data_IF_149856693897
#
_entry.id   IF_149856693897
#
_cell.length_a   1.000
_cell.length_b   1.000
_cell.length_c   1.000
_cell.angle_alpha   90.00
_cell.angle_beta   90.00
_cell.angle_gamma   90.00
#
_symmetry.space_group_name_H-M   'P 1'
#
loop_
_entity.id
_entity.type
_entity.pdbx_description
1 polymer ?
#
# COMPACT_ATOMS: atom_id res chain seq x y z
N UNK A 1 8.06 -49.41 12.90
CA UNK A 1 7.55 -50.73 12.71
C UNK A 1 5.68 -50.75 12.82
N UNK A 2 5.34 -50.90 11.79
CA UNK A 2 3.60 -50.84 11.60
C UNK A 2 3.46 -49.88 11.08
N UNK A 3 3.59 -49.70 9.47
CA UNK A 3 2.90 -50.09 8.62
C UNK A 3 1.36 -50.39 8.65
N UNK A 4 0.84 -49.28 7.85
CA UNK A 4 -0.32 -49.21 6.97
C UNK A 4 -0.52 -48.37 5.86
N UNK A 5 -0.35 -49.21 4.86
CA UNK A 5 -0.56 -48.87 3.32
C UNK A 5 -1.97 -48.91 2.44
N UNK A 6 -2.05 -48.81 1.50
CA UNK A 6 -3.70 -48.10 0.97
C UNK A 6 -4.26 -49.71 0.20
N UNK A 7 -5.20 -49.04 0.15
CA UNK A 7 -6.26 -49.84 -1.16
C UNK A 7 -7.11 -49.09 -1.41
N UNK A 8 -7.48 -48.54 -2.61
CA UNK A 8 -8.75 -48.01 -3.92
C UNK A 8 -10.17 -47.76 -3.19
N UNK A 9 -10.75 -46.74 -3.78
CA UNK A 9 -11.71 -47.31 -4.91
C UNK A 9 -12.31 -45.65 -5.58
N UNK A 10 -12.71 -46.53 -6.61
CA UNK A 10 -13.10 -45.76 -7.60
C UNK A 10 -14.22 -44.48 -7.81
N UNK A 11 -14.25 -43.58 -8.80
CA UNK A 11 -15.40 -43.31 -9.57
C UNK A 11 -16.83 -43.01 -9.17
N UNK A 12 -17.11 -41.61 -9.57
CA UNK A 12 -18.19 -41.61 -9.58
C UNK A 12 -18.09 -39.68 -10.81
N UNK A 13 -18.18 -39.80 -11.67
CA UNK A 13 -18.09 -38.82 -13.30
C UNK A 13 -19.92 -38.60 -12.79
N UNK A 14 -20.17 -37.31 -12.71
CA UNK A 14 -21.18 -36.58 -13.87
C UNK A 14 -22.32 -35.42 -13.21
N UNK A 15 -22.41 -34.71 -13.57
CA UNK A 15 -23.16 -33.34 -14.06
C UNK A 15 -22.30 -32.30 -13.30
N UNK A 16 -21.50 -31.36 -14.04
CA UNK A 16 -21.32 -29.97 -14.03
C UNK A 16 -21.69 -29.70 -15.83
N UNK A 17 -22.89 -29.19 -16.21
CA UNK A 17 -22.88 -28.31 -17.75
C UNK A 17 -23.12 -27.50 -17.31
N UNK A 18 -22.94 -26.11 -17.89
CA UNK A 18 -23.54 -25.02 -17.67
C UNK A 18 -22.64 -24.06 -16.95
N UNK A 19 -21.59 -23.39 -17.20
CA UNK A 19 -21.02 -22.11 -16.59
C UNK A 19 -20.78 -21.34 -17.78
N UNK A 20 -20.34 -21.22 -19.00
CA UNK A 20 -20.02 -20.79 -20.09
C UNK A 20 -20.45 -20.12 -21.17
N UNK A 21 -21.25 -19.61 -21.01
CA UNK A 21 -23.07 -18.58 -21.62
C UNK A 21 -22.88 -17.50 -21.33
N UNK A 22 -22.60 -16.93 -19.93
CA UNK A 22 -22.80 -15.54 -19.63
C UNK A 22 -21.19 -14.76 -19.60
N UNK A 23 -20.17 -15.19 -19.94
CA UNK A 23 -18.51 -14.88 -20.07
C UNK A 23 -18.44 -13.80 -21.79
N UNK A 24 -18.97 -14.13 -22.50
CA UNK A 24 -19.72 -13.60 -24.06
C UNK A 24 -20.31 -12.66 -23.92
N UNK A 25 -21.26 -11.93 -23.22
CA UNK A 25 -21.65 -10.77 -23.29
C UNK A 25 -21.30 -9.33 -22.79
N UNK A 26 -20.18 -10.08 -22.04
CA UNK A 26 -19.64 -8.65 -21.58
C UNK A 26 -17.69 -8.13 -22.51
N UNK A 27 -17.96 -9.10 -23.03
CA UNK A 27 -17.03 -8.52 -24.71
C UNK A 27 -17.56 -7.43 -25.45
N UNK A 28 -18.46 -7.47 -25.42
CA UNK A 28 -19.39 -6.83 -26.86
C UNK A 28 -19.32 -4.84 -26.40
N UNK A 29 -19.25 -4.65 -25.61
CA UNK A 29 -19.29 -3.31 -25.03
C UNK A 29 -18.44 -2.11 -25.52
N UNK A 30 -17.27 -3.25 -25.81
CA UNK A 30 -16.34 -1.99 -26.04
C UNK A 30 -15.96 -1.75 -27.75
N UNK A 31 -16.57 -2.24 -28.48
CA UNK A 31 -16.18 -2.60 -29.68
C UNK A 31 -17.07 -1.41 -30.53
N UNK A 32 -16.71 -0.08 -30.42
CA UNK A 32 -17.73 1.04 -31.05
C UNK A 32 -16.72 1.83 -30.67
N UNK A 33 -15.75 2.84 -31.77
CA UNK A 33 -15.16 3.88 -31.29
C UNK A 33 -14.37 4.07 -33.07
N UNK A 34 -14.93 5.23 -33.50
CA UNK A 34 -14.59 5.61 -34.80
C UNK A 34 -13.41 5.33 -35.54
N UNK A 35 -12.80 5.34 -36.92
CA UNK A 35 -11.43 5.13 -37.05
C UNK A 35 -11.15 6.62 -37.80
N UNK A 36 -11.10 7.39 -37.05
CA UNK A 36 -10.59 8.44 -37.80
C UNK A 36 -9.91 9.58 -36.50
N UNK A 37 -9.04 8.95 -35.63
CA UNK A 37 -8.25 10.40 -34.88
C UNK A 37 -6.93 10.13 -34.45
N UNK A 38 -6.06 10.57 -35.60
CA UNK A 38 -4.40 10.38 -35.54
C UNK A 38 -4.38 11.57 -34.51
N UNK A 39 -4.39 10.85 -33.07
CA UNK A 39 -3.60 11.63 -31.89
C UNK A 39 -2.44 10.83 -31.47
N UNK A 40 -1.77 11.04 -31.63
CA UNK A 40 -0.27 10.40 -30.73
C UNK A 40 -1.25 9.81 -29.21
N UNK A 41 -1.36 8.62 -29.67
CA UNK A 41 -1.64 7.69 -28.03
C UNK A 41 -0.27 7.87 -26.81
N UNK A 42 -0.60 9.18 -25.95
CA UNK A 42 0.43 8.90 -25.25
C UNK A 42 0.60 7.79 -24.90
N UNK A 43 1.43 6.78 -24.65
CA UNK A 43 1.94 5.12 -24.29
C UNK A 43 1.50 5.63 -22.68
N UNK A 44 0.46 5.82 -21.80
CA UNK A 44 0.19 5.11 -20.34
C UNK A 44 0.05 3.98 -20.28
N UNK A 45 1.65 3.44 -20.23
CA UNK A 45 2.12 2.02 -19.97
C UNK A 45 1.42 1.45 -18.48
N UNK A 46 0.54 0.83 -18.48
CA UNK A 46 -0.23 0.06 -17.55
C UNK A 46 0.65 -0.16 -16.14
N UNK A 47 0.58 0.46 -14.91
CA UNK A 47 0.82 0.66 -14.10
C UNK A 47 2.29 -0.87 -13.48
N UNK A 48 1.48 -1.42 -13.57
CA UNK A 48 1.93 -3.16 -13.40
C UNK A 48 2.98 -3.14 -14.22
N UNK A 49 3.30 -2.56 -15.73
CA UNK A 49 4.55 -3.08 -16.51
C UNK A 49 5.26 -1.81 -16.42
N UNK A 50 4.81 -0.43 -16.28
CA UNK A 50 6.17 0.23 -14.95
C UNK A 50 6.41 -0.78 -14.37
N UNK A 51 5.92 -0.71 -12.99
CA UNK A 51 6.34 -1.71 -12.05
C UNK A 51 7.20 -2.53 -12.37
N UNK A 52 6.57 -3.71 -13.60
CA UNK A 52 7.60 -4.59 -13.80
C UNK A 52 8.81 -4.19 -14.08
N UNK A 53 8.97 -2.60 -15.28
CA UNK A 53 10.23 -2.16 -15.69
C UNK A 53 11.24 -1.76 -14.92
N UNK A 54 10.48 -0.98 -13.55
CA UNK A 54 11.55 -0.57 -12.34
C UNK A 54 11.84 -1.69 -12.05
N UNK A 55 11.07 -2.88 -11.56
CA UNK A 55 11.85 -3.83 -10.92
C UNK A 55 12.92 -4.32 -11.76
N UNK A 56 13.04 -4.63 -13.15
CA UNK A 56 13.95 -5.39 -13.39
C UNK A 56 15.14 -4.68 -13.88
N UNK A 57 14.79 -3.15 -13.77
CA UNK A 57 15.88 -2.43 -14.20
C UNK A 57 16.78 -1.99 -12.18
N UNK A 58 15.83 -2.56 -11.11
CA UNK A 58 16.39 -2.45 -10.33
C UNK A 58 17.54 -3.82 -9.73
N UNK A 59 17.28 -4.88 -10.64
CA UNK A 59 17.91 -6.41 -10.24
C UNK A 59 19.49 -6.00 -10.90
N UNK A 60 20.20 -5.16 -11.56
CA UNK A 60 21.60 -5.06 -12.12
C UNK A 60 21.94 -4.09 -10.78
N UNK A 61 21.59 -3.53 -9.76
CA UNK A 61 22.38 -2.60 -9.04
C UNK A 61 22.07 -2.61 -7.51
N UNK A 62 21.59 -3.52 -6.99
CA UNK A 62 21.60 -3.84 -5.74
C UNK A 62 23.16 -4.52 -4.77
N UNK A 63 23.47 -4.21 -3.89
CA UNK A 63 24.41 -3.93 -3.19
C UNK A 63 24.27 -5.61 -3.10
N UNK A 64 25.68 -6.61 -2.72
CA UNK A 64 25.19 -8.06 -2.14
C UNK A 64 24.64 -7.76 -0.95
N UNK A 65 23.70 -8.62 -0.91
CA UNK A 65 22.65 -8.13 0.55
C UNK A 65 23.72 -9.46 1.51
N UNK A 66 24.33 -8.95 2.74
CA UNK A 66 24.77 -9.96 3.43
C UNK A 66 24.38 -11.35 3.72
N UNK A 67 25.43 -12.24 3.75
CA UNK A 67 25.09 -13.86 4.12
C UNK A 67 23.40 -14.08 5.11
N UNK A 68 23.54 -12.98 6.30
CA UNK A 68 22.68 -13.42 7.38
C UNK A 68 21.12 -12.57 6.95
N UNK A 69 20.52 -12.53 5.83
CA UNK A 69 19.55 -11.49 5.49
C UNK A 69 18.43 -12.89 5.32
N UNK A 70 16.94 -12.28 6.09
CA UNK A 70 15.47 -12.79 6.16
C UNK A 70 15.15 -12.08 4.71
N UNK A 71 14.40 -13.58 3.89
CA UNK A 71 13.25 -12.66 2.94
C UNK A 71 12.25 -12.83 4.07
N UNK A 72 10.99 -11.78 3.54
CA UNK A 72 9.42 -12.30 3.86
C UNK A 72 8.75 -11.86 2.21
N UNK A 73 8.12 -12.53 2.24
CA UNK A 73 7.25 -13.22 1.01
C UNK A 73 5.34 -12.63 1.74
N UNK A 74 5.25 -11.22 1.37
CA UNK A 74 3.69 -11.38 1.73
C UNK A 74 2.49 -11.97 0.58
N UNK A 75 1.40 -12.58 0.95
CA UNK A 75 0.43 -12.74 -0.11
C UNK A 75 -0.40 -11.33 -0.11
N UNK A 76 -1.41 -11.47 -0.87
CA UNK A 76 -2.13 -10.33 -1.47
C UNK A 76 -3.23 -10.35 0.36
N UNK A 77 -3.59 -10.88 0.58
CA UNK A 77 -4.53 -10.83 1.94
C UNK A 77 -3.79 -10.25 3.31
N UNK A 78 -2.06 -10.25 3.29
CA UNK A 78 -1.42 -9.72 4.48
C UNK A 78 -1.33 -7.97 4.30
N UNK A 79 -1.78 -8.10 2.32
CA UNK A 79 -1.13 -6.51 1.91
C UNK A 79 -2.27 -5.98 2.06
N UNK A 80 -3.97 -6.74 2.08
CA UNK A 80 -5.31 -5.99 2.22
C UNK A 80 -5.43 -5.45 3.69
N UNK A 81 -5.41 -6.36 4.43
CA UNK A 81 -5.65 -6.72 5.82
C UNK A 81 -4.80 -6.24 6.85
N UNK A 82 -3.52 -6.68 6.50
CA UNK A 82 -2.83 -6.82 7.39
C UNK A 82 -1.02 -5.54 6.97
N UNK A 83 -1.63 -4.47 6.20
CA UNK A 83 -0.34 -3.61 5.37
C UNK A 83 -0.03 -2.79 6.69
N UNK A 84 -0.81 -2.29 7.41
CA UNK A 84 -0.04 -1.47 8.73
C UNK A 84 0.96 -2.27 9.79
N UNK A 85 0.64 -3.62 9.74
CA UNK A 85 1.90 -3.66 9.84
C UNK A 85 2.79 -4.35 9.63
N UNK A 86 2.81 -4.92 8.39
CA UNK A 86 3.98 -5.07 7.60
C UNK A 86 4.75 -3.31 7.60
N UNK A 87 4.01 -2.40 6.82
CA UNK A 87 4.78 -1.19 6.55
C UNK A 87 5.40 -0.63 7.92
N UNK A 88 4.90 -1.12 9.64
CA UNK A 88 5.32 -0.30 10.26
C UNK A 88 6.98 -1.56 10.61
N UNK A 89 6.74 -2.91 10.34
CA UNK A 89 7.92 -3.76 10.29
C UNK A 89 9.02 -3.17 9.20
N UNK A 90 8.87 -2.72 8.06
CA UNK A 90 9.45 -2.01 7.04
C UNK A 90 10.29 -1.17 7.45
N UNK A 91 9.50 -0.03 8.28
CA UNK A 91 9.91 1.56 8.81
C UNK A 91 11.03 0.74 9.67
N UNK A 92 10.62 0.13 10.88
CA UNK A 92 11.07 -0.60 12.31
C UNK A 92 13.10 -1.28 11.30
N UNK A 93 12.52 -1.75 10.48
CA UNK A 93 13.96 -2.49 9.55
C UNK A 93 15.03 -1.34 9.24
N UNK A 94 14.13 -0.41 8.31
CA UNK A 94 15.15 0.58 8.35
C UNK A 94 15.31 1.84 9.38
N UNK A 95 14.95 1.86 10.34
CA UNK A 95 15.11 2.87 11.37
C UNK A 95 16.96 2.23 11.72
N UNK A 96 16.47 0.70 11.84
CA UNK A 96 17.91 -0.36 12.87
C UNK A 96 18.66 -0.04 11.78
N UNK A 97 18.46 0.10 10.40
CA UNK A 97 19.66 0.44 9.66
C UNK A 97 20.51 1.41 9.73
N UNK A 98 19.50 2.44 9.86
CA UNK A 98 20.06 3.84 10.04
C UNK A 98 20.96 4.11 11.47
N UNK A 99 20.35 3.56 12.66
CA UNK A 99 21.01 3.33 13.49
C UNK A 99 22.12 2.73 13.96
N UNK A 100 22.65 1.72 13.23
CA UNK A 100 23.81 1.16 13.73
C UNK A 100 24.62 0.96 12.08
N UNK A 101 25.35 1.59 12.01
CA UNK A 101 26.31 1.85 10.87
C UNK A 101 27.38 1.07 10.28
N UNK A 102 27.34 0.13 11.65
CA UNK A 102 29.31 -0.72 11.84
C UNK A 102 28.42 -1.86 12.05
N UNK A 103 26.96 -2.19 12.77
CA UNK A 103 26.66 -4.07 13.12
C UNK A 103 25.46 -3.77 12.58
N UNK A 104 24.72 -3.78 11.74
CA UNK A 104 23.18 -3.98 11.55
C UNK A 104 22.34 -5.31 11.76
N UNK A 105 21.79 -5.75 12.56
CA UNK A 105 21.41 -7.33 13.04
C UNK A 105 20.43 -7.20 12.21
N UNK A 106 19.91 -6.14 11.90
CA UNK A 106 18.26 -6.87 11.59
C UNK A 106 18.60 -6.71 10.01
N UNK A 107 18.70 -7.70 9.05
CA UNK A 107 19.16 -7.19 7.50
C UNK A 107 17.79 -8.49 6.57
N UNK A 108 16.94 -7.49 6.73
CA UNK A 108 15.18 -8.37 5.65
C UNK A 108 15.15 -7.72 4.38
N UNK A 109 14.80 -8.31 3.60
CA UNK A 109 14.22 -7.61 2.43
C UNK A 109 13.05 -8.22 2.18
N UNK A 110 11.55 -7.28 2.17
CA UNK A 110 10.30 -8.07 2.06
C UNK A 110 10.42 -8.15 0.20
N UNK A 111 10.16 -9.62 -0.67
CA UNK A 111 9.64 -9.83 -1.51
C UNK A 111 8.25 -9.03 -1.88
N UNK A 112 7.77 -8.76 -2.69
CA UNK A 112 6.29 -8.79 -3.32
C UNK A 112 6.78 -9.29 -4.65
N UNK A 113 5.35 -10.55 -4.50
CA UNK A 113 5.66 -11.28 -5.72
C UNK A 113 4.49 -10.67 -7.04
N UNK A 114 5.18 -11.31 -7.98
CA UNK A 114 4.60 -10.82 -9.29
C UNK A 114 3.70 -10.85 -9.21
N UNK A 115 2.82 -11.80 -8.90
CA UNK A 115 1.03 -12.21 -8.85
C UNK A 115 0.37 -10.89 -8.15
N UNK A 116 0.69 -11.16 -6.64
CA UNK A 116 0.47 -10.21 -6.02
C UNK A 116 0.05 -8.81 -6.23
N UNK A 117 0.85 -8.36 -7.17
CA UNK A 117 1.14 -6.77 -7.76
C UNK A 117 -0.47 -7.01 -9.10
N UNK A 118 -0.43 -7.99 -9.97
CA UNK A 118 -1.41 -7.98 -11.00
C UNK A 118 -2.45 -8.14 -10.18
N UNK A 119 -2.75 -8.80 -8.74
CA UNK A 119 -4.18 -8.95 -8.69
C UNK A 119 -4.62 -7.83 -7.48
N UNK A 120 -3.57 -6.90 -7.32
CA UNK A 120 -3.83 -5.76 -6.19
C UNK A 120 -4.39 -4.70 -7.28
N UNK A 121 -3.75 -4.37 -8.72
CA UNK A 121 -3.75 -3.75 -9.76
C UNK A 121 -5.48 -4.08 -10.18
N UNK A 122 -5.90 -5.25 -10.36
CA UNK A 122 -7.28 -5.70 -10.74
C UNK A 122 -8.10 -5.06 -9.88
N UNK A 123 -8.05 -5.51 -8.18
CA UNK A 123 -8.93 -5.30 -7.27
C UNK A 123 -9.05 -3.88 -6.99
N UNK A 124 -7.71 -2.98 -7.41
CA UNK A 124 -7.67 -1.68 -7.75
C UNK A 124 -9.46 -0.30 -8.18
N UNK A 125 -9.91 -0.59 -8.70
CA UNK A 125 -10.82 -0.31 -8.78
C UNK A 125 -12.17 -0.33 -8.08
N UNK A 126 -12.37 -1.26 -7.19
CA UNK A 126 -13.46 -1.59 -6.18
C UNK A 126 -13.05 -1.93 -4.86
N UNK A 127 -11.56 -1.54 -4.38
CA UNK A 127 -11.26 -1.78 -3.25
C UNK A 127 -10.38 -0.90 -2.82
N UNK A 128 -10.59 0.09 -2.03
CA UNK A 128 -9.76 1.24 -1.17
C UNK A 128 -8.13 0.96 -0.68
N UNK A 129 -8.69 -0.77 0.19
CA UNK A 129 -7.19 -1.17 0.87
C UNK A 129 -6.08 -1.65 -0.31
N UNK A 130 -6.64 -2.09 -1.80
CA UNK A 130 -5.97 -2.45 -2.62
C UNK A 130 -4.93 -1.19 -3.38
N UNK A 131 -5.58 0.02 -3.12
CA UNK A 131 -5.05 1.10 -3.92
C UNK A 131 -4.06 1.17 -2.39
N UNK A 132 -4.20 1.51 -1.53
CA UNK A 132 -3.49 2.11 0.00
C UNK A 132 -1.97 1.05 -0.06
N UNK A 133 -2.48 -0.15 -0.93
CA UNK A 133 -1.34 -1.18 -0.68
C UNK A 133 -0.30 -0.98 -1.92
N UNK A 134 -0.66 -1.09 -3.09
CA UNK A 134 0.14 -0.51 -4.09
C UNK A 134 0.38 1.07 -4.30
N UNK A 135 0.06 2.24 -3.57
CA UNK A 135 0.74 2.90 -3.20
C UNK A 135 1.87 3.17 -2.43
N UNK A 136 1.51 2.24 -0.89
CA UNK A 136 2.52 2.08 -0.03
C UNK A 136 3.91 1.11 -0.76
N UNK A 137 3.20 0.38 -1.98
CA UNK A 137 4.74 -0.41 -2.39
C UNK A 137 5.41 0.66 -3.68
N UNK A 138 4.56 1.39 -4.06
CA UNK A 138 5.34 1.77 -5.26
C UNK A 138 6.48 3.16 -4.48
N UNK A 139 5.82 3.46 -3.35
CA UNK A 139 6.23 4.85 -2.70
C UNK A 139 7.76 4.06 -1.75
N UNK A 140 7.22 2.95 -1.05
CA UNK A 140 8.62 1.95 -0.72
C UNK A 140 9.64 1.45 -1.68
N UNK A 141 9.47 1.10 -2.99
CA UNK A 141 10.78 0.60 -3.96
C UNK A 141 11.06 1.63 -4.45
N UNK A 142 10.30 2.51 -4.51
CA UNK A 142 10.84 4.48 -5.08
C UNK A 142 12.32 4.60 -4.23
N UNK A 143 11.97 4.42 -2.91
CA UNK A 143 13.14 4.93 -1.82
C UNK A 143 14.47 3.83 -1.74
N UNK A 144 14.43 2.32 -2.70
CA UNK A 144 15.36 1.05 -2.68
C UNK A 144 15.51 1.13 -1.41
N UNK A 145 14.93 0.59 -0.05
CA UNK A 145 15.23 0.58 1.12
C UNK A 145 14.84 -1.40 1.42
N UNK A 146 14.14 -1.72 1.89
CA UNK A 146 13.64 -2.93 2.55
C UNK A 146 12.80 -3.62 1.80
N UNK A 147 12.55 -3.07 0.55
CA UNK A 147 10.75 -3.90 -0.25
C UNK A 147 11.40 -4.26 -1.65
N UNK A 148 11.31 -4.55 -2.35
CA UNK A 148 11.96 -5.22 -3.64
C UNK A 148 10.69 -6.16 -4.19
N UNK A 149 10.16 -5.42 -5.75
CA UNK A 149 9.35 -6.82 -6.54
C UNK A 149 10.40 -7.69 -6.90
N UNK A 150 9.57 -8.81 -7.14
CA UNK A 150 9.68 -9.84 -7.87
C UNK A 150 10.47 -9.97 -9.56
N UNK A 151 11.31 -9.85 -9.47
CA UNK A 151 11.99 -9.96 -11.39
C UNK A 151 11.21 -11.27 -11.57
N UNK A 152 11.30 -10.90 -13.34
CA UNK A 152 10.92 -11.95 -14.20
C UNK A 152 11.34 -13.07 -14.63
N UNK A 153 12.88 -13.30 -13.41
CA UNK A 153 13.48 -14.48 -13.94
C UNK A 153 13.90 -14.75 -12.42
N UNK A 154 13.00 -14.22 -11.67
CA UNK A 154 12.86 -15.04 -10.18
C UNK A 154 12.18 -16.31 -9.92
N UNK A 155 11.80 -17.07 -10.64
CA UNK A 155 10.82 -17.95 -10.40
C UNK A 155 11.63 -19.54 -10.65
N UNK A 156 10.99 -20.54 -10.28
CA UNK A 156 11.27 -22.02 -10.36
C UNK A 156 10.80 -22.43 -11.39
N UNK A 157 9.32 -22.60 -11.57
CA UNK A 157 8.63 -23.41 -12.08
C UNK A 157 7.50 -22.17 -13.29
N UNK A 158 6.95 -23.07 -14.53
CA UNK A 158 5.44 -22.28 -14.90
C UNK A 158 4.34 -22.52 -14.07
N UNK A 159 3.78 -21.67 -13.35
CA UNK A 159 2.59 -21.49 -12.55
C UNK A 159 1.50 -21.07 -13.42
N UNK A 160 0.26 -21.78 -12.76
CA UNK A 160 -1.16 -21.40 -13.65
C UNK A 160 -2.01 -21.02 -12.87
N UNK A 161 -1.80 -21.11 -11.60
CA UNK A 161 -2.73 -19.81 -10.16
C UNK A 161 -1.78 -19.08 -10.17
N UNK A 162 -2.61 -18.34 -9.67
CA UNK A 162 -1.62 -17.26 -8.39
C UNK A 162 -1.00 -17.42 -7.11
N UNK A 163 -1.88 -18.43 -6.26
CA UNK A 163 -1.62 -18.94 -5.09
C UNK A 163 -0.14 -19.74 -5.76
N UNK A 164 -0.04 -20.36 -6.49
CA UNK A 164 1.28 -21.53 -7.01
C UNK A 164 2.38 -20.57 -7.49
N UNK A 165 1.79 -19.28 -8.04
CA UNK A 165 3.18 -18.44 -8.30
C UNK A 165 3.30 -17.46 -6.89
N UNK A 166 2.74 -17.00 -6.28
CA UNK A 166 3.37 -16.96 -4.71
C UNK A 166 4.14 -17.48 -4.06
N UNK A 167 3.71 -19.09 -4.12
CA UNK A 167 4.87 -20.00 -3.33
C UNK A 167 5.96 -20.23 -4.18
N UNK A 168 6.09 -19.98 -5.58
CA UNK A 168 7.23 -19.96 -6.53
C UNK A 168 7.79 -19.67 -6.02
N UNK A 169 7.54 -18.02 -6.15
CA UNK A 169 8.41 -17.15 -5.47
C UNK A 169 9.24 -16.97 -3.74
N UNK A 170 8.29 -17.69 -3.39
CA UNK A 170 8.91 -18.34 -2.09
C UNK A 170 9.98 -18.99 -1.57
N UNK A 171 9.59 -20.21 -2.61
CA UNK A 171 10.66 -21.47 -2.97
C UNK A 171 11.49 -21.21 -3.67
N UNK A 172 11.76 -20.12 -4.28
CA UNK A 172 12.70 -19.28 -5.27
C UNK A 172 13.79 -18.45 -4.40
N UNK A 173 13.04 -17.90 -3.72
CA UNK A 173 13.95 -16.97 -2.20
C UNK A 173 14.38 -17.85 -1.35
N UNK A 174 13.59 -19.10 -1.03
CA UNK A 174 14.04 -19.62 -0.19
C UNK A 174 15.10 -20.54 -0.60
N UNK A 175 15.57 -20.97 -1.57
CA UNK A 175 16.95 -21.59 -2.15
C UNK A 175 17.96 -20.67 -1.79
N UNK A 176 17.92 -19.27 -1.84
CA UNK A 176 19.21 -18.57 -1.74
C UNK A 176 18.93 -17.89 -0.37
N UNK A 177 18.10 -17.71 0.91
CA UNK A 177 18.49 -17.64 2.39
C UNK A 177 16.77 -17.56 2.92
N UNK A 178 17.19 -17.84 4.33
CA UNK A 178 15.68 -17.87 4.97
C UNK A 178 14.82 -17.33 4.80
N UNK A 179 13.84 -17.73 4.14
CA UNK A 179 12.41 -17.28 3.66
C UNK A 179 11.38 -17.51 4.84
N UNK A 180 10.16 -16.13 4.90
CA UNK A 180 9.28 -16.49 5.60
C UNK A 180 7.91 -16.17 4.08
N UNK A 181 6.81 -16.85 4.35
CA UNK A 181 5.89 -16.38 3.72
C UNK A 181 4.70 -16.13 4.60
N UNK A 182 4.28 -15.13 4.16
CA UNK A 182 3.44 -14.76 5.27
C UNK A 182 1.96 -14.73 4.57
N UNK A 183 0.88 -15.51 4.84
CA UNK A 183 0.07 -15.18 4.21
C UNK A 183 -1.58 -15.80 5.14
N UNK A 184 -2.61 -15.26 5.64
CA UNK A 184 -3.91 -15.72 5.78
C UNK A 184 -4.42 -16.47 5.28
N UNK A 185 -4.33 -17.12 4.13
CA UNK A 185 -5.04 -18.28 3.67
C UNK A 185 -4.25 -19.29 4.31
N UNK A 186 -5.35 -20.61 4.62
CA UNK A 186 -4.99 -22.00 5.08
C UNK A 186 -4.33 -22.57 3.81
N UNK A 187 -4.63 -22.85 3.39
CA UNK A 187 -4.42 -23.71 2.01
C UNK A 187 -2.66 -23.55 1.27
N UNK A 188 -2.77 -22.20 0.92
CA UNK A 188 -1.61 -21.53 0.70
C UNK A 188 -0.86 -21.68 1.67
N UNK A 189 -0.67 -21.70 2.84
CA UNK A 189 -0.25 -22.26 4.37
C UNK A 189 0.13 -23.64 4.18
N UNK A 190 -0.55 -24.38 4.16
CA UNK A 190 -0.05 -25.72 4.46
C UNK A 190 -0.03 -26.21 3.37
N UNK A 191 0.14 -25.94 1.67
CA UNK A 191 0.79 -26.18 0.66
C UNK A 191 2.10 -25.95 1.03
N UNK A 192 2.35 -24.48 1.42
CA UNK A 192 3.70 -23.99 1.54
C UNK A 192 4.86 -25.23 2.57
N UNK A 193 3.70 -25.80 3.67
CA UNK A 193 4.52 -26.31 4.42
C UNK A 193 5.07 -27.97 4.18
N UNK A 194 3.52 -28.19 3.22
CA UNK A 194 4.18 -29.55 2.43
C UNK A 194 5.08 -29.97 1.40
N UNK A 195 5.41 -28.32 0.40
CA UNK A 195 6.81 -28.24 -0.58
C UNK A 195 7.29 -27.79 0.22
N UNK A 196 8.10 -27.47 1.48
CA UNK A 196 8.86 -26.51 1.91
C UNK A 196 9.89 -27.64 2.83
N UNK A 197 10.89 -28.05 1.38
CA UNK A 197 11.99 -28.91 1.98
C UNK A 197 13.04 -27.68 2.14
N UNK A 198 13.43 -27.36 3.64
CA UNK A 198 14.61 -26.46 3.62
C UNK A 198 14.08 -25.09 4.85
N UNK A 199 14.43 -23.75 4.62
CA UNK A 199 14.57 -22.65 4.84
C UNK A 199 13.30 -21.77 5.13
N UNK A 200 12.27 -23.03 4.59
CA UNK A 200 10.71 -21.84 3.98
C UNK A 200 10.12 -21.96 5.70
N UNK A 201 10.04 -20.97 6.25
CA UNK A 201 9.17 -20.78 6.71
C UNK A 201 7.89 -20.29 6.66
N UNK A 202 6.96 -20.25 7.40
CA UNK A 202 5.43 -19.71 7.25
C UNK A 202 5.05 -19.41 8.62
N UNK A 203 4.52 -18.05 8.53
CA UNK A 203 3.57 -17.15 9.44
C UNK A 203 2.22 -17.10 8.60
N UNK A 204 1.23 -17.37 9.89
CA UNK A 204 -0.26 -17.12 10.12
C UNK A 204 -0.59 -15.81 10.66
N UNK A 205 -1.09 -14.63 10.14
CA UNK A 205 -1.69 -14.03 11.01
C UNK A 205 -2.96 -13.87 12.05
N UNK A 206 -3.96 -15.08 11.56
CA UNK A 206 -5.17 -15.85 11.93
C UNK A 206 -4.82 -16.91 12.49
N UNK A 207 -3.84 -17.32 12.96
CA UNK A 207 -3.16 -18.57 14.11
C UNK A 207 -3.60 -18.15 15.19
N UNK A 208 -4.64 -18.11 16.07
CA UNK A 208 -5.16 -18.07 17.32
C UNK A 208 -3.79 -17.85 18.20
N UNK A 209 -2.54 -19.23 17.96
CA UNK A 209 -1.87 -19.43 18.64
C UNK A 209 -1.06 -18.22 19.08
N UNK A 210 -0.66 -17.46 17.81
CA UNK A 210 0.32 -16.09 17.82
C UNK A 210 -0.27 -15.38 18.44
N UNK A 211 0.62 -13.96 18.58
CA UNK A 211 0.14 -12.92 19.09
C UNK A 211 -0.69 -11.96 18.19
N UNK A 212 -1.49 -10.73 18.56
CA UNK A 212 -1.83 -9.94 17.46
C UNK A 212 -1.05 -9.78 16.26
N UNK A 213 -0.88 -9.78 14.88
CA UNK A 213 0.10 -9.71 14.03
C UNK A 213 0.45 -8.04 13.70
N UNK A 214 1.39 -7.74 14.38
CA UNK A 214 2.30 -6.63 14.65
C UNK A 214 3.77 -7.01 13.66
N UNK A 215 4.88 -5.48 13.76
CA UNK A 215 5.43 -5.70 13.53
C UNK A 215 6.43 -6.70 14.28
N UNK A 216 6.21 -5.95 15.55
CA UNK A 216 6.67 -6.87 17.20
C UNK A 216 6.90 -8.14 16.99
N UNK A 217 5.81 -9.01 16.25
CA UNK A 217 5.26 -10.25 15.78
C UNK A 217 6.50 -10.89 15.08
N UNK A 218 6.41 -10.15 13.54
CA UNK A 218 6.92 -10.28 12.74
C UNK A 218 8.42 -10.52 13.47
N UNK A 219 8.86 -9.59 13.68
CA UNK A 219 10.23 -9.21 14.19
C UNK A 219 10.71 -10.56 15.05
N UNK A 220 9.99 -10.77 16.08
CA UNK A 220 10.10 -11.50 17.04
C UNK A 220 10.04 -13.34 15.85
N UNK A 221 9.35 -13.58 15.43
CA UNK A 221 9.21 -14.82 14.90
C UNK A 221 10.69 -14.86 14.00
N UNK A 222 11.37 -13.72 13.20
CA UNK A 222 12.48 -13.93 12.44
C UNK A 222 13.54 -13.69 13.53
N UNK A 223 14.22 -13.36 14.59
CA UNK A 223 14.96 -13.09 15.21
C UNK A 223 14.82 -13.54 16.63
N UNK A 224 13.90 -13.97 16.97
CA UNK A 224 13.86 -14.33 18.64
C UNK A 224 13.56 -13.35 19.10
N UNK A 225 13.01 -13.66 20.83
CA UNK A 225 12.28 -12.30 21.82
C UNK A 225 13.56 -11.93 22.17
N UNK A 226 14.57 -11.91 22.27
CA UNK A 226 15.73 -10.77 22.66
C UNK A 226 15.56 -9.31 21.38
N UNK A 227 14.90 -9.34 20.41
CA UNK A 227 14.73 -8.20 19.55
C UNK A 227 13.19 -7.31 19.52
N UNK A 228 12.20 -8.02 20.64
CA UNK A 228 10.88 -7.79 20.66
C UNK A 228 10.75 -5.85 21.01
N UNK A 229 12.01 -5.90 21.73
CA UNK A 229 11.96 -3.98 21.63
C UNK A 229 12.20 -3.26 20.69
N UNK A 230 12.69 -3.11 19.85
CA UNK A 230 13.28 -2.91 18.79
C UNK A 230 12.22 -2.64 17.75
N UNK A 231 10.92 -3.24 18.23
CA UNK A 231 9.67 -3.31 17.32
C UNK A 231 8.40 -2.70 17.81
N UNK A 232 7.67 -2.09 17.00
CA UNK A 232 6.41 -1.35 17.76
C UNK A 232 5.38 -2.38 18.06
N UNK A 233 4.91 -2.11 19.07
CA UNK A 233 3.37 -3.00 19.06
C UNK A 233 2.57 -3.42 18.49
N UNK A 234 1.62 -4.21 18.37
CA UNK A 234 -0.08 -4.09 17.88
C UNK A 234 -0.46 -2.63 17.84
N UNK A 235 -0.72 -1.83 16.77
CA UNK A 235 -1.25 -0.84 17.02
C UNK A 235 -2.88 -1.25 15.99
N UNK A 236 -4.40 -0.21 16.48
CA UNK A 236 -5.60 -0.55 15.74
C UNK A 236 -5.17 -0.54 14.24
N UNK A 237 -5.70 -0.80 13.33
CA UNK A 237 -5.86 -0.28 12.07
C UNK A 237 -7.30 -0.29 11.67
N UNK A 238 -7.75 0.96 11.19
CA UNK A 238 -8.96 1.03 10.87
C UNK A 238 -9.27 0.15 9.33
N UNK A 239 -10.11 -1.21 9.92
CA UNK A 239 -11.30 -2.04 8.85
C UNK A 239 -12.84 -1.39 8.77
N UNK A 240 -13.23 -1.91 7.50
CA UNK A 240 -14.14 -2.07 7.44
C UNK A 240 -15.56 -2.41 8.88
N UNK A 241 -15.00 -3.03 9.74
CA UNK A 241 -15.38 -3.88 10.98
C UNK A 241 -15.67 -2.85 12.29
N UNK A 242 -14.22 -1.83 12.25
CA UNK A 242 -14.17 -1.50 12.78
C UNK A 242 -15.01 0.04 13.03
N UNK A 243 -15.68 -0.09 12.19
CA UNK A 243 -17.07 1.25 12.00
C UNK A 243 -18.31 0.55 12.91
N UNK A 244 -18.61 -0.54 12.63
CA UNK A 244 -19.68 -2.19 13.29
C UNK A 244 -19.42 -1.86 14.92
N UNK A 245 -18.22 -1.62 15.43
CA UNK A 245 -17.31 -1.14 16.81
C UNK A 245 -17.98 -0.05 17.44
N UNK A 246 -18.07 0.80 17.00
CA UNK A 246 -18.02 2.05 17.53
C UNK A 246 -19.44 2.44 17.56
N UNK A 247 -20.57 1.83 16.77
CA UNK A 247 -22.07 1.69 16.71
C UNK A 247 -22.86 1.17 18.10
N UNK A 248 -22.20 -0.21 18.51
CA UNK A 248 -22.54 -0.88 19.12
C UNK A 248 -22.61 -0.63 21.07
N UNK A 249 -21.19 0.40 20.94
CA UNK A 249 -21.18 0.52 22.50
C UNK A 249 -22.17 2.48 22.98
N UNK A 250 -22.84 2.93 21.93
CA UNK A 250 -23.52 3.95 22.28
C UNK A 250 -24.78 3.68 22.34
N UNK A 251 -25.39 2.63 22.61
CA UNK A 251 -26.68 2.07 22.96
C UNK A 251 -26.60 1.22 24.04
N UNK A 252 -25.57 0.88 24.69
CA UNK A 252 -25.59 -0.23 25.93
C UNK A 252 -25.18 0.08 27.28
N UNK A 253 -25.41 2.14 27.21
CA UNK A 253 -25.03 2.92 28.44
C UNK A 253 -26.57 2.23 29.66
N UNK A 254 -27.86 1.26 29.56
CA UNK A 254 -28.59 1.12 30.21
C UNK A 254 -28.58 -0.51 30.65
N UNK A 255 -27.54 -1.43 30.83
CA UNK A 255 -28.03 -2.75 31.39
C UNK A 255 -26.64 -2.86 32.27
N UNK A 256 -27.32 -2.81 34.39
CA UNK A 256 -27.25 -3.52 34.78
C UNK A 256 -25.82 -3.88 35.43
N UNK A 257 -25.63 -3.38 37.30
CA UNK A 257 -24.45 -4.12 37.21
C UNK A 257 -24.20 -5.14 37.74
N UNK A 258 -23.59 -6.19 36.72
CA UNK A 258 -23.22 -7.56 36.97
C UNK A 258 -21.44 -7.91 37.22
N UNK A 259 -21.09 -7.65 38.77
CA UNK A 259 -19.66 -8.58 38.65
C UNK A 259 -19.12 -9.59 38.32
N UNK A 260 -18.95 -9.40 37.14
CA UNK A 260 -18.25 -10.10 36.43
C UNK A 260 -16.66 -9.81 36.22
N UNK A 261 -15.54 -10.04 37.17
CA UNK A 261 -14.21 -9.38 36.80
C UNK A 261 -13.76 -10.28 35.65
N UNK A 262 -13.97 -10.22 33.98
CA UNK A 262 -13.42 -10.20 32.63
C UNK A 262 -13.73 -9.17 32.13
N UNK A 263 -12.52 -8.28 32.94
CA UNK A 263 -12.09 -7.02 31.50
C UNK A 263 -11.06 -7.94 30.80
N UNK A 264 -12.02 -7.73 29.77
CA UNK A 264 -11.74 -8.39 28.32
C UNK A 264 -10.16 -7.24 28.06
N UNK A 265 -9.21 -7.69 28.08
CA UNK A 265 -7.96 -6.51 27.74
C UNK A 265 -8.58 -6.12 26.31
N UNK A 266 -9.07 -6.58 25.46
CA UNK A 266 -9.88 -5.90 24.38
C UNK A 266 -10.60 -4.37 24.36
N UNK A 267 -11.15 -4.66 25.99
CA UNK A 267 -11.55 -3.07 25.83
C UNK A 267 -11.23 -1.63 26.00
N UNK A 268 -9.71 -1.95 26.39
CA UNK A 268 -8.58 -1.00 26.73
C UNK A 268 -8.41 -0.23 25.59
N UNK A 269 -8.17 -0.54 24.33
CA UNK A 269 -7.72 -0.31 23.21
C UNK A 269 -8.83 0.05 22.15
N UNK A 270 -10.05 0.50 21.75
CA UNK A 270 -10.76 1.08 20.81
C UNK A 270 -10.68 2.07 20.57
N UNK A 271 -9.23 2.90 19.79
CA UNK A 271 -9.36 3.76 18.76
C UNK A 271 -10.54 4.34 18.23
N UNK A 272 -11.13 5.64 18.42
CA UNK A 272 -12.17 5.73 17.55
C UNK A 272 -11.99 5.66 15.84
N UNK A 273 -12.88 4.93 15.08
CA UNK A 273 -13.15 4.76 13.13
C UNK A 273 -12.53 6.00 13.13
N UNK A 274 -12.75 7.27 13.62
CA UNK A 274 -12.53 8.43 13.00
C UNK A 274 -11.32 8.90 13.27
N UNK A 275 -10.54 8.35 13.94
CA UNK A 275 -9.18 8.50 14.15
C UNK A 275 -8.11 7.34 13.60
N UNK A 276 -8.71 6.37 13.34
CA UNK A 276 -7.91 5.35 12.22
C UNK A 276 -7.97 5.33 10.63
N UNK A 277 -9.30 6.56 10.30
CA UNK A 277 -9.81 6.59 8.87
C UNK A 277 -9.20 7.80 8.52
N UNK A 278 -8.96 9.07 9.50
CA UNK A 278 -8.17 10.15 9.59
C UNK A 278 -6.98 10.02 9.13
N UNK A 279 -6.01 9.08 9.97
CA UNK A 279 -4.64 8.43 9.97
C UNK A 279 -4.39 8.01 8.26
N UNK A 280 -5.32 6.94 8.00
CA UNK A 280 -5.24 6.04 6.27
C UNK A 280 -5.79 7.73 5.51
N UNK A 281 -6.63 8.46 5.67
CA UNK A 281 -6.61 9.61 5.05
C UNK A 281 -5.31 10.30 4.25
N UNK A 282 -4.79 10.54 5.59
CA UNK A 282 -3.14 11.33 5.92
C UNK A 282 -2.35 10.27 4.82
N UNK A 283 -2.10 9.11 4.81
CA UNK A 283 -1.23 8.45 4.31
C UNK A 283 -1.12 8.26 2.88
N UNK A 284 -2.62 7.92 2.50
CA UNK A 284 -2.99 8.34 0.65
C UNK A 284 -2.95 9.22 0.48
N UNK A 285 -3.57 10.49 0.73
CA UNK A 285 -3.49 11.75 -0.33
C UNK A 285 -1.82 12.30 -0.30
N UNK A 286 -1.24 11.96 1.08
CA UNK A 286 0.60 12.16 1.05
C UNK A 286 1.00 11.54 0.21
N UNK A 287 0.79 10.21 0.11
CA UNK A 287 1.65 9.67 -1.52
C UNK A 287 1.18 10.27 -2.33
N UNK A 288 -0.25 10.25 -2.73
CA UNK A 288 -0.94 10.73 -4.45
C UNK A 288 0.25 12.26 -4.36
N UNK A 289 0.12 12.64 -3.48
CA UNK A 289 0.68 14.41 -3.78
C UNK A 289 1.75 14.16 -3.92
N UNK A 290 2.32 13.46 -3.39
CA UNK A 290 3.96 12.82 -3.71
C UNK A 290 4.19 12.61 -5.42
N UNK A 291 3.23 11.49 -5.18
CA UNK A 291 3.45 11.15 -6.58
C UNK A 291 2.94 11.82 -8.28
N UNK A 292 2.46 12.86 -7.51
CA UNK A 292 1.71 13.91 -8.60
C UNK A 292 2.96 14.99 -8.78
N UNK A 293 3.93 14.97 -8.03
CA UNK A 293 5.32 16.38 -8.05
C UNK A 293 6.11 15.22 -8.69
N UNK A 294 6.02 14.47 -8.74
CA UNK A 294 7.62 13.32 -9.00
C UNK A 294 6.86 12.83 -10.35
N UNK A 295 5.52 12.95 -10.87
CA UNK A 295 5.45 12.68 -12.31
C UNK A 295 5.28 14.28 -13.00
N UNK A 296 5.08 15.17 -12.59
CA UNK A 296 5.36 16.69 -13.06
C UNK A 296 6.60 17.37 -12.98
N UNK A 297 7.73 16.33 -12.59
CA UNK A 297 9.29 16.80 -12.26
C UNK A 297 9.97 15.84 -13.33
N UNK A 298 8.84 14.37 -13.56
CA UNK A 298 10.06 13.43 -14.84
C UNK A 298 9.70 14.18 -16.14
N UNK A 299 7.95 14.26 -16.07
CA UNK A 299 7.63 14.99 -17.57
C UNK A 299 8.50 16.59 -17.57
N UNK A 300 8.78 17.41 -16.83
CA UNK A 300 9.53 18.33 -16.70
C UNK A 300 10.86 18.08 -17.57
N UNK A 301 11.57 17.25 -16.76
CA UNK A 301 12.88 16.68 -17.20
C UNK A 301 13.11 15.75 -18.62
N UNK A 302 11.91 14.95 -19.03
CA UNK A 302 11.83 14.87 -20.29
C UNK A 302 11.50 15.81 -21.52
N UNK A 303 11.09 17.05 -21.05
CA UNK A 303 10.73 18.30 -22.16
C UNK A 303 11.91 18.82 -22.08
N UNK A 304 12.59 19.30 -20.92
CA UNK A 304 14.06 19.66 -20.83
C UNK A 304 14.85 18.42 -21.46
N UNK A 305 15.04 17.88 -21.77
CA UNK A 305 15.62 16.81 -22.29
C UNK A 305 15.80 16.90 -24.07
N UNK A 306 14.10 16.90 -24.68
CA UNK A 306 13.66 17.05 -25.51
C UNK A 306 13.77 18.47 -26.71
N UNK A 307 13.56 19.66 -25.61
CA UNK A 307 14.02 20.65 -26.10
C UNK A 307 15.06 21.47 -26.14
N UNK A 308 16.29 20.42 -24.97
CA UNK A 308 18.15 20.87 -25.29
C UNK A 308 18.47 19.81 -26.64
N UNK A 309 17.60 19.09 -27.30
CA UNK A 309 18.21 18.51 -28.12
C UNK A 309 18.24 18.99 -29.44
N UNK A 310 17.56 20.69 -28.93
CA UNK A 310 17.08 21.75 -30.25
C UNK A 310 18.36 22.46 -30.83
N UNK A 311 19.62 22.88 -30.01
CA UNK A 311 20.91 23.04 -30.20
C UNK A 311 22.23 23.28 -29.09
N UNK A 312 23.07 22.10 -29.83
CA UNK A 312 24.67 21.93 -28.99
C UNK A 312 24.81 23.32 -28.59
N UNK A 313 24.77 24.52 -28.95
CA UNK A 313 25.23 26.22 -28.68
C UNK A 313 24.05 26.95 -28.14
N UNK A 314 23.03 26.34 -27.68
CA UNK A 314 22.49 26.80 -25.85
C UNK A 314 23.34 26.76 -25.29
N UNK A 315 23.75 28.03 -24.26
CA UNK A 315 24.29 28.43 -23.59
C UNK A 315 23.36 27.76 -22.43
N UNK A 316 23.44 27.04 -21.06
CA UNK A 316 22.90 26.36 -20.16
C UNK A 316 22.40 27.28 -19.63
N UNK A 317 21.11 27.93 -19.34
CA UNK A 317 20.59 28.55 -18.96
C UNK A 317 20.52 29.04 -17.46
N UNK A 318 21.34 30.11 -16.69
CA UNK A 318 21.62 29.88 -15.71
C UNK A 318 20.29 29.71 -14.74
N UNK A 319 20.57 28.33 -13.71
CA UNK A 319 19.12 28.07 -13.53
C UNK A 319 19.04 29.14 -11.68
N UNK A 320 17.88 29.84 -11.72
CA UNK A 320 17.92 31.47 -11.23
C UNK A 320 18.19 30.72 -9.85
N UNK A 321 18.68 31.69 -8.90
CA UNK A 321 19.06 31.01 -7.46
C UNK A 321 17.81 30.89 -6.73
N UNK A 322 16.71 31.36 -7.09
CA UNK A 322 15.23 31.28 -6.60
C UNK A 322 14.55 29.84 -7.03
N UNK A 323 15.34 28.87 -7.99
CA UNK A 323 15.06 27.91 -8.28
C UNK A 323 15.32 26.74 -7.16
N UNK A 324 16.12 26.77 -6.17
CA UNK A 324 17.01 26.32 -5.22
C UNK A 324 16.11 25.05 -4.73
N UNK A 325 14.83 25.00 -4.83
CA UNK A 325 14.05 24.07 -4.06
C UNK A 325 13.41 23.47 -5.28
N UNK A 326 13.16 23.50 -6.27
CA UNK A 326 13.18 22.69 -7.88
C UNK A 326 14.02 21.27 -7.94
N UNK A 327 15.16 20.75 -7.05
CA UNK A 327 16.31 19.85 -7.38
C UNK A 327 16.47 18.82 -6.02
N UNK A 328 15.08 19.51 -5.46
CA UNK A 328 14.44 18.52 -3.81
C UNK A 328 13.51 17.54 -4.60
N UNK A 329 14.24 16.05 -4.43
CA UNK A 329 13.57 14.70 -4.71
C UNK A 329 11.78 14.64 -4.00
N UNK A 330 10.93 14.56 -5.03
CA UNK A 330 9.83 14.73 -4.33
C UNK A 330 9.50 13.67 -3.12
N UNK A 331 10.27 12.46 -2.73
CA UNK A 331 10.45 12.09 -1.51
C UNK A 331 10.93 12.55 -0.48
N UNK A 332 11.78 13.59 -0.78
CA UNK A 332 12.13 14.32 0.73
C UNK A 332 11.46 15.69 1.15
N UNK A 333 10.65 15.97 0.04
CA UNK A 333 9.80 17.19 0.40
C UNK A 333 8.72 16.81 1.67
N UNK A 334 8.42 17.76 2.28
CA UNK A 334 7.91 18.10 3.50
C UNK A 334 6.47 17.71 2.92
N UNK A 335 5.59 18.12 3.68
CA UNK A 335 3.85 18.19 3.18
C UNK A 335 3.68 19.57 2.71
N UNK A 336 4.42 20.41 3.72
CA UNK A 336 4.21 22.15 3.26
C UNK A 336 4.66 22.20 1.88
N UNK A 337 5.91 21.32 1.07
CA UNK A 337 6.28 21.74 0.45
C UNK A 337 5.67 21.09 -0.64
N UNK A 338 5.51 19.87 -0.38
CA UNK A 338 4.43 19.58 -1.32
C UNK A 338 2.77 19.88 -2.00
N UNK A 339 1.81 20.70 -0.62
CA UNK A 339 1.14 21.76 -1.28
C UNK A 339 1.15 22.92 -1.72
N UNK A 340 2.50 23.25 -1.28
CA UNK A 340 3.11 24.47 -2.20
C UNK A 340 3.41 24.19 -3.87
N UNK A 341 4.10 23.20 -3.67
CA UNK A 341 4.39 22.81 -5.09
C UNK A 341 2.93 22.37 -6.06
N UNK A 342 2.00 21.73 -5.23
CA UNK A 342 0.81 21.69 -5.90
C UNK A 342 0.00 22.91 -6.13
N UNK A 343 0.00 23.76 -5.42
CA UNK A 343 -0.97 24.68 -5.70
C UNK A 343 0.10 26.01 -6.79
N UNK A 344 1.24 25.59 -6.12
CA UNK A 344 2.30 26.67 -7.55
C UNK A 344 2.46 25.97 -8.64
N UNK A 345 2.49 25.17 -9.20
CA UNK A 345 3.03 24.21 -10.35
C UNK A 345 3.79 25.19 -11.22
N UNK A 346 5.15 24.88 -11.36
CA UNK A 346 5.71 25.69 -12.66
C UNK A 346 5.37 25.63 -14.23
N UNK A 347 4.68 24.34 -14.37
CA UNK A 347 4.32 23.66 -15.43
C UNK A 347 2.88 24.20 -16.02
N UNK A 348 1.62 24.82 -14.94
CA UNK A 348 0.54 24.74 -15.00
C UNK A 348 0.36 26.71 -14.32
N UNK A 349 -1.12 26.96 -14.61
CA UNK A 349 -1.44 27.87 -13.44
C UNK A 349 -1.47 27.86 -12.25
N UNK A 350 -1.31 29.14 -11.21
CA UNK A 350 -1.11 28.90 -9.78
C UNK A 350 -2.68 28.89 -9.37
N UNK A 351 -3.21 27.39 -8.47
CA UNK A 351 -4.49 27.15 -8.01
C UNK A 351 -4.66 28.19 -6.61
N UNK A 352 -5.41 29.04 -6.96
CA UNK A 352 -6.24 29.24 -5.61
C UNK A 352 -7.00 28.62 -4.95
N UNK A 353 -6.86 28.38 -4.04
CA UNK A 353 -7.07 27.92 -3.29
C UNK A 353 -7.97 28.58 -2.37
N UNK A 354 -9.37 28.13 -1.44
CA UNK A 354 -10.14 28.74 -0.88
C UNK A 354 -9.59 28.82 0.43
N UNK A 355 -9.34 29.84 1.06
CA UNK A 355 -8.19 30.30 2.41
C UNK A 355 -9.24 29.87 3.89
N UNK A 356 -10.23 28.83 3.72
CA UNK A 356 -11.13 28.30 4.15
C UNK A 356 -10.42 27.66 5.34
N UNK A 357 -11.31 27.45 6.83
CA UNK A 357 -10.70 26.84 8.18
C UNK A 357 -11.42 25.45 7.77
N UNK A 358 -10.59 24.14 7.69
CA UNK A 358 -9.19 24.34 8.00
C UNK A 358 -8.52 24.34 6.72
N UNK A 359 -6.69 24.68 7.36
CA UNK A 359 -6.06 24.46 6.17
C UNK A 359 -6.00 23.24 6.17
N UNK A 360 -5.32 22.90 4.76
CA UNK A 360 -5.38 21.48 4.30
C UNK A 360 -4.19 20.90 4.72
N UNK A 361 -2.92 21.54 4.64
CA UNK A 361 -1.78 21.09 5.30
C UNK A 361 -1.82 20.52 7.34
N UNK A 362 -2.90 21.53 7.65
CA UNK A 362 -2.86 20.69 8.93
C UNK A 362 -3.80 19.84 9.19
N UNK A 363 -4.91 19.50 8.31
CA UNK A 363 -5.70 18.45 7.99
C UNK A 363 -4.93 17.07 7.70
N UNK A 364 -3.93 17.45 7.16
CA UNK A 364 -2.88 16.27 6.18
C UNK A 364 -1.80 15.80 7.19
N UNK A 365 -1.49 16.67 8.35
CA UNK A 365 -0.28 16.49 9.10
C UNK A 365 -0.35 15.25 10.23
N UNK A 366 0.86 14.37 10.33
CA UNK A 366 0.62 13.04 11.26
C UNK A 366 0.32 13.30 12.38
N UNK A 367 -0.13 12.22 12.57
CA UNK A 367 -0.51 12.79 14.96
C UNK A 367 1.03 13.10 15.14
N UNK A 368 1.18 13.66 16.26
CA UNK A 368 2.65 13.88 17.32
C UNK A 368 3.46 14.86 16.38
N UNK A 369 3.47 15.74 15.50
CA UNK A 369 4.18 16.77 15.16
C UNK A 369 3.82 18.28 15.66
N UNK A 370 4.81 17.87 16.71
CA UNK A 370 4.18 19.40 17.49
C UNK A 370 4.50 20.91 17.01
N UNK A 371 5.00 20.97 15.73
CA UNK A 371 4.89 22.28 15.10
C UNK A 371 3.36 22.62 13.98
N UNK A 372 2.93 21.50 13.89
CA UNK A 372 2.28 21.40 12.85
C UNK A 372 0.48 22.24 13.37
N UNK A 373 0.65 21.77 14.58
CA UNK A 373 -1.07 21.54 15.49
C UNK A 373 -1.76 20.73 14.98
N UNK A 374 -1.42 19.64 14.85
CA UNK A 374 -1.91 18.32 14.73
C UNK A 374 -3.56 17.92 15.40
N UNK A 375 -4.24 17.32 15.01
CA UNK A 375 -5.42 16.89 15.33
C UNK A 375 -5.81 15.28 15.18
N UNK A 376 -6.72 15.18 16.47
CA UNK A 376 -7.23 13.85 16.06
C UNK A 376 -8.11 13.60 15.36
N UNK A 377 -8.39 12.44 14.48
CA UNK A 377 -9.56 12.27 13.38
C UNK A 377 -11.12 12.74 14.23
N UNK A 378 -11.10 12.56 15.24
CA UNK A 378 -12.07 13.25 16.66
C UNK A 378 -12.39 14.11 16.74
N UNK A 379 -11.51 15.13 16.38
CA UNK A 379 -11.33 16.85 16.94
C UNK A 379 -12.15 17.22 15.53
N UNK A 380 -12.40 16.83 14.28
CA UNK A 380 -12.21 17.36 13.49
C UNK A 380 -13.94 16.93 12.82
N UNK A 381 -14.63 18.35 12.55
CA UNK A 381 -15.80 18.17 12.63
C UNK A 381 -15.89 17.83 11.23
N UNK A 382 -17.61 17.40 10.87
CA UNK A 382 -17.92 16.94 9.74
C UNK A 382 -17.63 17.84 8.39
N UNK A 383 -17.89 19.15 8.93
CA UNK A 383 -17.73 20.27 8.05
C UNK A 383 -16.62 20.72 7.21
N UNK A 384 -15.38 20.32 8.57
CA UNK A 384 -14.25 20.51 8.62
C UNK A 384 -13.37 19.59 7.34
N UNK A 385 -14.12 17.82 7.52
CA UNK A 385 -13.76 17.18 6.35
C UNK A 385 -14.53 17.12 5.02
N UNK A 386 -15.24 17.73 4.92
CA UNK A 386 -15.82 18.34 3.57
C UNK A 386 -14.86 19.02 3.12
N UNK A 387 -14.82 20.23 3.82
CA UNK A 387 -13.84 21.74 3.12
C UNK A 387 -12.27 20.66 2.86
N UNK A 388 -12.01 20.04 3.42
CA UNK A 388 -10.46 19.18 3.33
C UNK A 388 -10.63 18.56 2.38
N UNK A 389 -12.00 17.47 1.74
CA UNK A 389 -12.40 17.17 0.70
C UNK A 389 -12.36 17.71 -0.48
N UNK A 390 -13.03 19.05 -0.67
CA UNK A 390 -13.42 19.62 -1.54
C UNK A 390 -11.94 20.46 -2.18
N UNK A 391 -10.93 20.74 -1.01
CA UNK A 391 -9.82 21.14 -1.60
C UNK A 391 -9.01 20.11 -2.29
N UNK A 392 -8.99 18.86 -1.83
CA UNK A 392 -8.12 17.76 -2.92
C UNK A 392 -8.72 17.23 -3.95
N UNK A 393 -10.72 17.77 -3.73
CA UNK A 393 -10.92 17.39 -5.21
C UNK A 393 -10.86 18.48 -5.85
N UNK A 394 -10.65 19.94 -5.59
CA UNK A 394 -10.13 20.72 -6.50
C UNK A 394 -8.49 20.65 -7.14
N UNK A 395 -7.86 20.19 -6.11
CA UNK A 395 -6.33 19.62 -6.49
C UNK A 395 -6.72 18.99 -7.67
N UNK A 396 -6.97 17.69 -7.42
CA UNK A 396 -7.33 16.54 -8.31
C UNK A 396 -7.64 17.23 -9.82
N UNK A 397 -8.59 17.57 -10.15
CA UNK A 397 -9.16 18.91 -10.91
C UNK A 397 -7.99 19.24 -11.81
N UNK A 398 -7.77 20.18 -11.05
CA UNK A 398 -6.59 21.22 -11.54
C UNK A 398 -5.30 20.76 -12.12
N UNK A 399 -5.08 19.56 -11.94
CA UNK A 399 -4.42 18.41 -12.55
C UNK A 399 -4.78 17.44 -13.24
N UNK A 400 -5.77 17.53 -14.13
CA UNK A 400 -6.38 16.84 -15.05
C UNK A 400 -6.21 15.33 -14.69
N UNK A 401 -5.70 14.64 -15.95
CA UNK A 401 -5.35 13.14 -16.01
C UNK A 401 -4.24 12.87 -15.05
N UNK A 402 -3.26 13.42 -14.30
CA UNK A 402 -2.35 12.92 -13.01
C UNK A 402 -3.29 13.31 -12.18
N UNK A 403 -4.42 13.66 -11.95
CA UNK A 403 -5.25 14.71 -10.34
C UNK A 403 -6.47 13.43 -10.61
N UNK A 404 -6.66 12.80 -11.47
CA UNK A 404 -7.68 11.67 -11.67
C UNK A 404 -7.62 11.18 -10.47
N UNK A 405 -6.85 10.06 -10.35
CA UNK A 405 -6.87 9.24 -8.83
C UNK A 405 -7.23 9.49 -7.56
N UNK A 406 -6.74 10.90 -7.35
CA UNK A 406 -7.39 11.97 -6.21
C UNK A 406 -8.90 11.89 -6.62
N UNK A 407 -9.25 12.23 -7.91
CA UNK A 407 -10.86 12.84 -7.74
C UNK A 407 -11.35 11.05 -7.88
N UNK A 408 -11.29 10.04 -7.97
CA UNK A 408 -11.80 8.98 -7.99
C UNK A 408 -11.98 8.38 -6.54
N UNK A 409 -10.60 8.65 -5.83
CA UNK A 409 -10.35 8.04 -4.29
C UNK A 409 -11.27 8.83 -3.54
N UNK A 410 -11.92 9.94 -3.72
CA UNK A 410 -12.27 10.94 -3.09
C UNK A 410 -14.32 10.20 -3.53
N UNK A 411 -14.47 10.03 -4.86
CA UNK A 411 -15.95 10.15 -5.13
C UNK A 411 -16.25 8.63 -4.58
N UNK A 412 -15.29 7.56 -5.21
CA UNK A 412 -15.97 6.23 -5.43
C UNK A 412 -15.30 5.69 -4.08
N UNK A 413 -14.38 5.77 -3.60
CA UNK A 413 -13.44 4.68 -2.40
C UNK A 413 -13.89 5.10 -0.80
N UNK A 414 -13.40 6.72 -0.96
CA UNK A 414 -13.44 7.30 0.36
C UNK A 414 -15.14 7.83 1.07
N UNK A 415 -15.95 8.21 0.38
CA UNK A 415 -16.99 8.45 0.70
C UNK A 415 -18.17 8.04 1.03
N UNK A 416 -17.94 6.50 0.69
CA UNK A 416 -19.21 5.71 1.66
C UNK A 416 -18.48 5.26 3.57
N UNK A 417 -17.14 5.34 3.11
CA UNK A 417 -16.16 5.36 4.87
C UNK A 417 -16.34 6.56 5.33
N UNK A 418 -16.36 7.84 5.09
CA UNK A 418 -16.94 8.85 5.92
C UNK A 418 -18.33 8.53 6.24
N UNK A 419 -18.82 8.52 5.37
CA UNK A 419 -20.51 8.12 5.43
C UNK A 419 -20.96 7.56 6.73
N UNK A 420 -20.11 5.90 6.29
CA UNK A 420 -20.12 5.40 7.40
C UNK A 420 -19.79 5.60 9.10
N UNK A 421 -18.64 5.95 9.20
CA UNK A 421 -17.92 7.08 10.88
C UNK A 421 -18.63 7.70 10.97
N UNK A 422 -19.49 9.36 10.12
CA UNK A 422 -20.07 10.01 10.65
C UNK A 422 -21.50 9.66 10.76
N UNK A 423 -22.43 8.14 10.26
CA UNK A 423 -23.31 8.13 10.50
C UNK A 423 -24.24 8.40 9.64
N UNK A 424 -24.40 9.30 8.88
CA UNK A 424 -25.26 9.95 8.01
C UNK A 424 -25.50 9.83 6.46
N UNK A 425 -26.09 9.56 5.37
CA UNK A 425 -26.35 9.49 4.26
C UNK A 425 -26.48 10.68 3.30
N UNK A 426 -26.27 11.61 3.90
CA UNK A 426 -26.76 13.11 3.58
C UNK A 426 -25.01 13.82 3.18
N UNK A 427 -24.06 12.90 3.24
CA UNK A 427 -22.24 13.79 2.73
C UNK A 427 -22.63 13.22 1.11
N UNK A 428 -23.07 15.02 0.48
CA UNK A 428 -23.02 15.40 -0.61
C UNK A 428 -21.13 16.47 -1.25
N UNK A 429 -20.65 15.10 -1.69
CA UNK A 429 -18.94 16.04 -1.78
C UNK A 429 -18.99 17.04 -3.04
#
# INVERSE_FOLDING_TARGET
MSLYSPLQRTALLSHSQSWDSNLSNLRSYYASSDPNTTNSEIDHQNPSQRFSNFVNEDVEMQTPLAENSYFVVPDTNILLHHLDALAAFADDIERSIRKDIEQSKHNVMIIIPSAVVDELDWQKKDNWFSRKATLWIWDKIQHKTVLKGQARNERIQDCHTNDQKILDCALYFARKRPTVLCSADRNLCIEAVAQGEGPLAVLNPLDHRNPPFSSRTLGTFLFGLQFERDFKEWSPTYTENSVIVARLNDDMDMDMDVDTDHVNANDLYQEDARNLLHNQVIDIFVALLRELVASDQRDNQKRARDGAAASIHAPSVPRSIHALKRDVKASDMTLQDLLDYVTHPPSRRPLELQKDNPSLARFLSKPYNPRTGWRKGVDWSRQDWTVALRKLKEIGKAWDQSGKDIVNILEFDLLPHVQAVFGDDDMRV
#
